data_IF_412771521845
#
_entry.id   IF_412771521845
#
_cell.length_a   1.000
_cell.length_b   1.000
_cell.length_c   1.000
_cell.angle_alpha   90.00
_cell.angle_beta   90.00
_cell.angle_gamma   90.00
#
_symmetry.space_group_name_H-M   'P 1'
#
loop_
_entity.id
_entity.type
_entity.pdbx_description
1 polymer ?
#
# COMPACT_ATOMS: atom_id res chain seq x y z
N UNK A 1 10.91 -3.78 -16.30
CA UNK A 1 9.28 -4.66 -16.62
C UNK A 1 8.12 -4.20 -15.09
N UNK A 2 7.47 -4.52 -15.31
CA UNK A 2 6.54 -4.05 -14.40
C UNK A 2 6.14 -5.04 -13.02
N UNK A 3 6.56 -4.53 -11.76
CA UNK A 3 6.01 -5.13 -11.50
C UNK A 3 5.44 -4.59 -9.80
N UNK A 4 5.18 -5.57 -8.69
CA UNK A 4 4.53 -5.20 -7.65
C UNK A 4 5.03 -5.81 -6.39
N UNK A 5 5.45 -4.40 -5.46
CA UNK A 5 5.42 -4.74 -3.90
C UNK A 5 4.92 -5.66 -3.24
N UNK A 6 5.02 -6.36 -2.22
CA UNK A 6 4.10 -7.39 -1.48
C UNK A 6 4.61 -7.56 -0.40
N UNK A 7 3.75 -7.99 0.50
CA UNK A 7 4.37 -8.78 2.16
C UNK A 7 4.45 -7.49 3.03
N UNK A 8 3.66 -7.43 3.95
CA UNK A 8 3.36 -6.35 4.97
C UNK A 8 3.37 -5.19 4.77
N UNK A 9 2.91 -4.72 3.53
CA UNK A 9 2.40 -3.15 2.75
C UNK A 9 1.68 -2.33 4.00
N UNK A 10 1.50 -1.33 4.73
CA UNK A 10 1.34 -0.49 5.34
C UNK A 10 1.36 0.84 5.02
N UNK A 11 0.61 1.47 5.64
CA UNK A 11 0.43 3.37 5.70
C UNK A 11 1.83 3.51 6.51
N UNK A 12 2.34 2.48 7.39
CA UNK A 12 3.98 3.25 7.71
C UNK A 12 5.44 2.82 6.73
N UNK A 13 4.90 2.24 6.31
CA UNK A 13 6.49 1.97 4.90
C UNK A 13 6.15 1.72 3.56
N UNK A 14 4.75 2.71 3.08
CA UNK A 14 4.56 2.77 1.92
C UNK A 14 5.03 3.70 1.36
N UNK A 15 5.54 4.71 1.55
CA UNK A 15 5.90 5.58 1.40
C UNK A 15 7.82 5.50 0.93
N UNK A 16 8.15 4.44 1.96
CA UNK A 16 9.76 3.90 1.36
C UNK A 16 9.66 3.26 0.46
N UNK A 17 8.32 2.14 0.07
CA UNK A 17 8.10 1.23 -1.15
C UNK A 17 8.17 1.68 -2.14
N UNK A 18 7.58 2.93 -2.15
CA UNK A 18 7.40 4.28 -3.39
C UNK A 18 8.89 4.56 -3.88
N UNK A 19 9.30 5.03 -2.56
CA UNK A 19 10.82 5.38 -2.51
C UNK A 19 11.86 4.70 -3.22
N UNK A 20 11.75 3.41 -3.48
CA UNK A 20 12.15 2.31 -3.97
C UNK A 20 11.73 2.10 -4.97
N UNK A 21 11.05 2.58 -6.14
CA UNK A 21 10.72 2.75 -7.01
C UNK A 21 9.48 1.44 -7.25
N UNK A 22 8.43 1.79 -6.23
CA UNK A 22 7.67 0.54 -6.30
C UNK A 22 6.44 1.91 -7.15
N UNK A 23 5.78 1.23 -8.16
CA UNK A 23 4.61 2.11 -8.68
C UNK A 23 3.08 1.13 -8.12
N UNK A 24 3.33 -0.03 -7.48
CA UNK A 24 2.08 -0.98 -7.46
C UNK A 24 2.85 -1.90 -6.22
N UNK A 25 1.17 -1.70 -5.45
CA UNK A 25 1.37 -2.86 -4.16
C UNK A 25 0.27 -3.93 -3.77
N UNK A 26 0.77 -4.81 -3.28
CA UNK A 26 -0.10 -5.92 -2.97
C UNK A 26 -0.38 -5.93 -1.69
N UNK A 27 -1.58 -5.87 -1.49
CA UNK A 27 -1.96 -5.52 0.06
C UNK A 27 -3.16 -6.56 0.75
N UNK A 28 -2.77 -6.93 1.77
CA UNK A 28 -4.29 -8.19 2.31
C UNK A 28 -4.38 -7.49 3.67
N UNK A 29 -3.73 -7.85 4.68
CA UNK A 29 -3.92 -7.52 6.04
C UNK A 29 -4.42 -6.20 6.52
N UNK A 30 -3.51 -5.21 5.71
CA UNK A 30 -3.74 -3.15 5.96
C UNK A 30 -5.08 -3.49 5.04
N UNK A 31 -5.77 -4.01 4.81
CA UNK A 31 -7.06 -3.55 4.30
C UNK A 31 -8.47 -4.44 4.88
N UNK A 32 -7.92 -5.89 4.56
CA UNK A 32 -9.03 -6.65 5.04
C UNK A 32 -8.83 -7.01 6.89
N UNK A 33 -7.81 -6.72 7.61
CA UNK A 33 -8.50 -6.82 9.01
C UNK A 33 -9.21 -4.92 9.65
N UNK A 34 -9.00 -4.21 8.60
CA UNK A 34 -9.44 -3.06 8.76
C UNK A 34 -11.26 -3.07 9.30
N UNK A 35 -11.72 -2.29 10.13
CA UNK A 35 -12.83 -2.10 10.50
C UNK A 35 -13.38 -1.50 9.34
N UNK A 36 -12.87 -0.46 8.57
CA UNK A 36 -13.37 0.10 7.28
C UNK A 36 -12.11 -0.19 6.40
N UNK A 37 -12.60 -0.91 5.65
CA UNK A 37 -11.74 -1.17 4.35
C UNK A 37 -11.34 -0.35 2.89
N UNK A 38 -12.28 0.27 3.27
CA UNK A 38 -12.71 1.10 2.13
C UNK A 38 -11.45 2.49 2.22
N UNK A 39 -11.73 2.77 3.45
CA UNK A 39 -10.89 3.98 4.35
C UNK A 39 -9.73 3.80 4.02
N UNK A 40 -9.05 2.09 4.12
CA UNK A 40 -8.06 1.64 4.24
C UNK A 40 -7.09 1.97 3.11
N UNK A 41 -8.09 1.37 2.12
CA UNK A 41 -7.90 1.17 0.85
C UNK A 41 -7.14 2.77 0.34
N UNK A 42 -8.47 3.60 0.36
CA UNK A 42 -8.13 4.83 0.11
C UNK A 42 -6.76 5.36 0.33
N UNK A 43 -6.69 5.74 1.92
CA UNK A 43 -5.20 6.20 2.62
C UNK A 43 -4.14 5.10 1.73
N UNK A 44 -4.19 3.82 1.77
CA UNK A 44 -3.01 3.90 1.42
C UNK A 44 -2.97 3.81 -0.14
N UNK A 45 -3.69 3.77 -1.31
CA UNK A 45 -4.15 5.07 -2.52
C UNK A 45 -3.22 5.86 -2.43
N UNK A 46 -3.75 7.05 -1.40
CA UNK A 46 -3.06 8.77 -1.66
C UNK A 46 -1.62 8.69 -1.35
N UNK A 47 -1.16 7.69 -0.21
CA UNK A 47 0.25 7.28 0.24
C UNK A 47 1.02 7.32 -0.92
N UNK A 48 0.36 5.96 -2.05
CA UNK A 48 1.39 5.77 -3.00
C UNK A 48 1.91 6.37 -4.40
N UNK A 49 0.32 7.35 -4.39
CA UNK A 49 -0.04 8.32 -5.45
C UNK A 49 0.66 9.57 -5.06
N UNK A 50 1.32 10.29 -3.44
CA UNK A 50 2.08 11.56 -3.18
C UNK A 50 3.68 11.30 -3.63
#
# INVERSE_FOLDING_TARGET
LPWFAIGGISPTNITAIRAAGASRVAVSSAVCSSPTPGQAAAELLDELRT
#
